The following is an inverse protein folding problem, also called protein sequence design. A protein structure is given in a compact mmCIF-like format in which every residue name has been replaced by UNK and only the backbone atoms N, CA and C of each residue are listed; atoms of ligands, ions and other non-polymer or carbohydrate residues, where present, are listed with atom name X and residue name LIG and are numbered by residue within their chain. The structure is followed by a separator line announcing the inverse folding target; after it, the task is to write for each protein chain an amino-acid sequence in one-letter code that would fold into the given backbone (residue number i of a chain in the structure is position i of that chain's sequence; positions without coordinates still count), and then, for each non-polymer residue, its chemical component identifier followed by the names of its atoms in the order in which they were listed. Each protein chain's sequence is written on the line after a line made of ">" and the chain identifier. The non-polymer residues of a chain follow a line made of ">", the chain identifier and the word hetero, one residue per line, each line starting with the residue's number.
data_IF_235236844871
#
_entry.id   IF_235236844871
#
_cell.length_a   1.000
_cell.length_b   1.000
_cell.length_c   1.000
_cell.angle_alpha   90.00
_cell.angle_beta   90.00
_cell.angle_gamma   90.00
#
_symmetry.space_group_name_H-M   'P 1'
#
loop_
_entity.id
_entity.type
_entity.pdbx_description
1 polymer ?
#
# COMPACT_ATOMS: atom_id res chain seq x y z
N UNK A 1 -7.87 -4.38 8.67
CA UNK A 1 -7.47 -5.49 10.05
C UNK A 1 -6.44 -6.28 9.03
N UNK A 2 -5.73 -6.88 9.61
CA UNK A 2 -5.16 -8.23 9.23
C UNK A 2 -5.95 -9.51 9.88
N UNK A 3 -6.46 -10.34 8.76
CA UNK A 3 -7.11 -11.33 8.85
C UNK A 3 -5.85 -12.50 9.83
N UNK A 4 -5.13 -12.47 10.81
CA UNK A 4 -4.14 -13.49 11.07
C UNK A 4 -4.79 -14.67 11.15
N UNK A 5 -5.93 -14.92 11.66
CA UNK A 5 -6.59 -16.36 11.37
C UNK A 5 -6.22 -16.87 9.84
N UNK A 6 -6.74 -15.93 8.61
CA UNK A 6 -6.51 -16.41 7.64
C UNK A 6 -5.34 -16.68 6.91
N UNK A 7 -4.34 -15.82 7.35
CA UNK A 7 -3.10 -15.87 7.21
C UNK A 7 -1.96 -17.13 7.78
N UNK A 8 -3.09 -17.61 8.59
CA UNK A 8 -2.26 -18.91 9.54
C UNK A 8 -2.49 -20.01 8.48
N UNK A 9 -3.77 -20.05 8.22
CA UNK A 9 -4.04 -21.35 7.15
C UNK A 9 -3.53 -20.78 6.03
N UNK A 10 -3.10 -20.23 5.33
CA UNK A 10 -2.57 -19.78 4.02
C UNK A 10 -1.38 -20.26 4.21
N UNK A 11 -0.42 -19.33 5.25
CA UNK A 11 0.82 -20.30 5.44
C UNK A 11 1.01 -21.57 5.64
N UNK A 12 0.13 -22.67 6.68
CA UNK A 12 0.17 -23.53 6.76
C UNK A 12 -0.07 -24.45 5.15
N UNK A 13 -0.84 -24.24 4.57
CA UNK A 13 -1.58 -24.82 3.36
C UNK A 13 0.18 -24.68 2.76
N UNK A 14 0.55 -23.32 2.16
CA UNK A 14 1.80 -23.16 1.20
C UNK A 14 2.86 -24.45 2.17
N UNK A 15 3.23 -24.51 3.32
CA UNK A 15 4.02 -25.53 3.82
C UNK A 15 3.73 -26.92 4.38
N UNK A 16 2.37 -27.14 3.22
CA UNK A 16 1.90 -28.23 3.66
C UNK A 16 1.33 -29.35 4.82
N UNK A 17 1.32 -27.99 5.51
CA UNK A 17 1.42 -28.47 7.08
C UNK A 17 -0.35 -28.31 7.09
N UNK A 18 -0.80 -29.02 7.97
CA UNK A 18 -2.22 -29.06 9.00
C UNK A 18 -1.97 -28.02 10.34
N UNK A 19 -3.50 -27.32 10.53
CA UNK A 19 -3.32 -27.25 11.60
C UNK A 19 -3.59 -27.65 13.16
N UNK A 20 -3.28 -28.67 12.64
CA UNK A 20 -3.13 -29.82 14.00
C UNK A 20 -1.83 -30.33 14.39
N UNK A 21 -0.96 -30.21 13.12
CA UNK A 21 0.81 -29.96 13.07
C UNK A 21 1.37 -28.64 14.07
N UNK A 22 0.69 -27.59 13.56
CA UNK A 22 1.06 -26.06 14.45
C UNK A 22 0.55 -26.31 16.00
N UNK A 23 -0.45 -26.83 15.91
CA UNK A 23 -0.71 -26.64 17.20
C UNK A 23 -0.16 -27.74 18.30
N UNK A 24 0.25 -28.89 17.22
CA UNK A 24 1.05 -29.88 18.21
C UNK A 24 2.31 -29.13 18.46
N UNK A 25 3.31 -28.48 17.65
CA UNK A 25 4.52 -27.76 17.65
C UNK A 25 4.16 -26.83 18.64
N UNK A 26 2.95 -26.39 18.62
CA UNK A 26 3.31 -25.53 20.22
C UNK A 26 2.43 -26.14 21.59
N UNK A 27 1.88 -27.15 21.56
CA UNK A 27 1.97 -27.95 22.67
C UNK A 27 0.12 -27.34 22.92
N UNK A 28 -0.34 -26.95 21.81
CA UNK A 28 -2.16 -26.38 22.59
C UNK A 28 -2.57 -27.61 21.26
N UNK A 29 -4.03 -27.09 21.93
CA UNK A 29 -5.18 -27.57 20.81
C UNK A 29 -5.24 -26.87 19.79
N UNK A 30 -6.02 -26.95 18.42
CA UNK A 30 -6.28 -26.60 17.36
C UNK A 30 -7.71 -25.00 17.42
N UNK A 31 -8.40 -25.95 18.21
CA UNK A 31 -9.03 -24.51 19.02
C UNK A 31 -8.55 -23.59 20.00
N UNK A 32 -7.69 -23.83 20.41
CA UNK A 32 -6.48 -22.56 21.54
C UNK A 32 -6.17 -22.16 20.44
N UNK A 33 -5.71 -22.63 19.46
CA UNK A 33 -4.84 -21.91 18.57
C UNK A 33 -5.62 -20.84 17.83
N UNK A 34 -6.52 -21.65 17.48
CA UNK A 34 -7.88 -20.56 16.40
C UNK A 34 -8.28 -19.33 17.63
N UNK A 35 -8.55 -19.74 18.88
CA UNK A 35 -9.02 -18.71 19.76
C UNK A 35 -8.20 -17.77 20.00
N UNK A 36 -6.57 -18.24 20.26
CA UNK A 36 -5.55 -17.34 20.17
C UNK A 36 -5.11 -15.95 19.07
N UNK A 37 -5.18 -16.77 18.20
CA UNK A 37 -5.63 -15.44 16.58
C UNK A 37 -6.44 -14.89 16.69
N UNK A 38 -7.69 -15.15 17.17
CA UNK A 38 -9.01 -14.31 17.07
C UNK A 38 -8.68 -13.17 17.64
N UNK A 39 -9.24 -11.60 17.48
CA UNK A 39 -9.27 -10.50 17.94
C UNK A 39 -7.71 -9.97 17.65
N UNK A 40 -7.13 -9.58 18.64
CA UNK A 40 -5.99 -8.39 18.88
C UNK A 40 -4.90 -9.54 19.69
N UNK A 41 -4.27 -10.67 19.38
CA UNK A 41 -3.15 -11.44 19.53
C UNK A 41 -2.07 -11.04 20.69
N UNK A 42 -1.97 -11.28 21.68
CA UNK A 42 -0.14 -10.54 22.03
C UNK A 42 0.65 -10.99 21.38
N UNK A 43 2.09 -10.19 21.26
CA UNK A 43 3.11 -10.14 20.66
C UNK A 43 4.08 -11.51 20.46
N UNK A 44 3.90 -12.21 22.04
CA UNK A 44 4.67 -13.76 22.60
C UNK A 44 3.46 -14.21 21.87
N UNK A 45 2.32 -14.69 21.86
CA UNK A 45 1.74 -15.20 21.02
C UNK A 45 1.52 -15.46 19.05
N UNK A 46 1.71 -14.60 18.66
CA UNK A 46 2.67 -14.24 17.45
C UNK A 46 3.55 -15.21 17.21
N UNK A 47 4.31 -14.64 17.97
CA UNK A 47 6.03 -15.25 18.07
C UNK A 47 6.17 -16.45 17.86
N UNK A 48 5.30 -17.62 19.39
CA UNK A 48 4.85 -18.87 18.80
C UNK A 48 4.57 -19.24 18.02
N UNK A 49 3.21 -18.67 17.29
CA UNK A 49 2.45 -19.31 16.29
C UNK A 49 3.93 -19.39 15.08
N UNK A 50 4.58 -17.91 14.78
CA UNK A 50 6.02 -17.88 13.75
C UNK A 50 6.42 -18.66 14.10
N UNK A 51 7.62 -19.20 14.97
CA UNK A 51 8.33 -20.37 15.49
C UNK A 51 7.51 -21.41 14.94
N UNK A 52 6.31 -21.83 15.51
CA UNK A 52 5.96 -23.69 15.26
C UNK A 52 5.38 -23.50 13.34
N UNK A 53 5.48 -22.68 12.56
CA UNK A 53 5.21 -22.09 11.42
C UNK A 53 6.81 -22.01 10.71
N UNK A 54 7.44 -21.74 11.55
CA UNK A 54 9.33 -21.63 10.83
C UNK A 54 9.20 -20.12 9.84
N UNK A 55 8.20 -18.99 10.25
CA UNK A 55 8.07 -17.83 9.60
C UNK A 55 9.05 -16.78 10.25
N UNK A 56 9.03 -15.35 9.76
CA UNK A 56 9.18 -14.28 10.67
C UNK A 56 7.34 -13.71 10.80
N UNK A 57 7.65 -13.33 12.29
CA UNK A 57 5.72 -12.46 12.50
C UNK A 57 5.12 -11.38 11.91
N UNK A 58 6.20 -10.90 10.67
CA UNK A 58 5.53 -9.93 10.04
C UNK A 58 5.05 -11.06 8.66
N UNK A 59 5.39 -12.14 8.59
CA UNK A 59 4.80 -12.93 7.78
C UNK A 59 2.94 -13.31 7.95
N UNK A 60 3.00 -13.24 9.29
CA UNK A 60 1.92 -13.78 9.97
C UNK A 60 0.50 -12.35 9.65
N UNK A 61 0.95 -11.05 9.82
CA UNK A 61 0.77 -10.12 9.57
C UNK A 61 0.59 -9.80 7.74
N UNK A 62 0.91 -10.06 7.53
CA UNK A 62 1.72 -9.13 6.39
C UNK A 62 1.70 -10.59 5.37
N UNK A 63 0.27 -11.15 5.28
CA UNK A 63 0.49 -12.18 4.16
C UNK A 63 0.64 -11.85 2.78
N UNK A 64 1.42 -12.22 2.16
CA UNK A 64 1.89 -11.40 1.07
C UNK A 64 1.23 -12.68 -0.41
N UNK A 65 0.46 -11.72 -1.41
CA UNK A 65 -0.42 -12.42 -2.11
C UNK A 65 0.29 -13.20 -3.03
N UNK A 66 -0.06 -14.49 -3.09
CA UNK A 66 0.79 -15.46 -3.79
C UNK A 66 1.20 -14.97 -5.04
N UNK A 67 0.33 -13.88 -5.85
CA UNK A 67 0.44 -12.49 -7.09
C UNK A 67 1.41 -11.53 -6.59
N UNK A 68 2.07 -11.85 -6.10
CA UNK A 68 3.56 -10.60 -6.43
C UNK A 68 4.02 -10.66 -7.44
N UNK A 69 3.65 -9.25 -8.62
CA UNK A 69 4.10 -9.15 -9.46
C UNK A 69 4.75 -8.03 -9.73
N UNK A 70 5.98 -8.17 -10.09
CA UNK A 70 7.29 -7.24 -10.23
C UNK A 70 6.99 -6.13 -11.29
N UNK A 71 7.28 -4.98 -11.04
CA UNK A 71 7.66 -4.23 -12.22
C UNK A 71 8.70 -3.54 -12.68
N UNK A 72 9.27 -3.60 -13.61
CA UNK A 72 10.92 -3.29 -13.60
C UNK A 72 10.51 -2.00 -14.75
N UNK A 73 10.96 -0.35 -14.97
CA UNK A 73 11.25 0.20 -15.94
C UNK A 73 12.62 0.33 -16.27
N UNK A 74 13.30 0.17 -17.26
CA UNK A 74 13.99 0.39 -18.05
C UNK A 74 13.97 1.25 -19.47
N UNK A 75 15.03 2.14 -19.73
CA UNK A 75 15.04 2.81 -20.99
C UNK A 75 13.20 3.42 -20.95
N UNK A 76 12.47 3.46 -19.97
CA UNK A 76 11.21 4.38 -20.04
C UNK A 76 10.21 3.11 -20.64
N UNK A 77 10.81 2.37 -20.51
CA UNK A 77 9.55 0.81 -21.25
C UNK A 77 9.43 0.02 -19.65
N UNK A 78 8.53 -0.61 -19.69
CA UNK A 78 8.04 -1.22 -18.10
C UNK A 78 8.03 -2.57 -18.46
N UNK A 79 8.53 -3.69 -18.07
CA UNK A 79 8.41 -4.82 -17.25
C UNK A 79 8.25 -5.47 -16.38
N UNK A 80 7.59 -6.80 -16.92
CA UNK A 80 6.51 -7.87 -15.56
C UNK A 80 7.46 -8.99 -15.01
N UNK A 81 8.13 -8.58 -13.81
CA UNK A 81 8.82 -9.76 -13.52
C UNK A 81 7.53 -10.53 -12.74
N UNK A 82 7.74 -11.71 -13.64
CA UNK A 82 7.15 -12.79 -12.50
C UNK A 82 7.45 -13.69 -11.82
N UNK A 83 7.68 -13.20 -10.39
CA UNK A 83 7.75 -14.00 -8.84
C UNK A 83 9.35 -13.47 -8.54
N UNK A 84 9.40 -12.16 -7.85
CA UNK A 84 10.78 -12.05 -7.28
C UNK A 84 11.02 -12.76 -6.23
N UNK A 85 11.59 -13.11 -6.01
CA UNK A 85 12.95 -14.32 -5.14
C UNK A 85 12.26 -14.15 -3.87
N UNK A 86 12.89 -12.30 -3.30
CA UNK A 86 13.14 -12.47 -1.46
C UNK A 86 13.02 -10.49 -1.54
N UNK A 87 12.36 -10.19 -0.35
CA UNK A 87 12.47 -8.27 -0.37
C UNK A 87 12.06 -7.90 -1.62
N UNK A 88 10.65 -7.75 -1.77
CA UNK A 88 9.90 -7.05 -3.02
C UNK A 88 9.07 -5.83 -2.12
N UNK A 89 9.56 -4.66 -1.92
CA UNK A 89 8.22 -3.70 -1.50
C UNK A 89 7.12 -3.75 -2.53
N UNK A 90 5.96 -4.66 -1.53
CA UNK A 90 4.48 -4.36 -2.08
C UNK A 90 3.73 -3.12 -2.59
N UNK A 91 3.59 -3.32 -3.40
CA UNK A 91 3.05 -1.87 -3.74
C UNK A 91 1.37 -2.40 -3.23
N UNK A 92 0.59 -0.97 -2.98
CA UNK A 92 -1.03 -1.43 -2.68
C UNK A 92 -1.23 -1.38 -3.77
N UNK A 93 -2.30 -2.23 -4.09
CA UNK A 93 -3.21 -2.34 -5.52
C UNK A 93 -4.31 -1.68 -4.61
N UNK A 94 -4.82 -0.83 -5.52
CA UNK A 94 -6.34 -0.36 -5.52
C UNK A 94 -7.35 -0.26 -6.23
N UNK A 95 -8.27 -1.56 -5.91
CA UNK A 95 -9.83 -2.10 -6.70
C UNK A 95 -10.35 -1.11 -6.51
N UNK A 96 -10.90 -0.22 -5.56
CA UNK A 96 -11.21 0.65 -5.15
C UNK A 96 -11.47 2.01 -4.77
N UNK A 97 -11.53 2.63 -5.60
CA UNK A 97 -10.89 4.15 -5.49
C UNK A 97 -11.22 5.11 -3.49
N UNK A 98 -12.00 4.40 -3.25
CA UNK A 98 -13.52 5.01 -1.79
C UNK A 98 -11.72 4.54 -0.72
N UNK A 99 -10.80 3.49 -1.05
CA UNK A 99 -10.24 3.39 0.13
C UNK A 99 -9.13 4.25 -0.58
N UNK A 100 -8.45 4.02 -1.46
CA UNK A 100 -7.29 5.22 -2.35
C UNK A 100 -7.65 6.70 -1.76
N UNK A 101 -8.67 7.14 -1.96
CA UNK A 101 -8.81 8.66 -1.60
C UNK A 101 -9.09 8.96 -0.29
N UNK A 102 -9.55 7.55 1.34
CA UNK A 102 -9.16 7.23 2.15
C UNK A 102 -7.96 7.45 2.88
N UNK A 103 -6.62 6.52 1.84
CA UNK A 103 -5.20 6.55 2.37
C UNK A 103 -4.40 7.71 1.81
N UNK A 104 -4.81 8.25 0.78
CA UNK A 104 -4.51 9.69 0.27
C UNK A 104 -4.58 11.10 0.89
N UNK A 105 -5.88 11.13 1.39
CA UNK A 105 -5.68 12.29 2.83
C UNK A 105 -5.27 11.96 3.91
N UNK A 106 -5.16 10.51 4.27
CA UNK A 106 -4.62 10.57 5.94
C UNK A 106 -2.61 10.91 5.07
N UNK A 107 -2.71 10.25 4.41
CA UNK A 107 -0.72 10.43 3.77
C UNK A 107 -0.41 11.76 3.57
N UNK A 108 -1.26 13.05 2.67
CA UNK A 108 -1.38 14.53 2.51
C UNK A 108 -1.35 15.19 3.90
N UNK A 109 -2.00 14.46 4.84
CA UNK A 109 -2.63 15.42 6.36
C UNK A 109 -1.29 15.34 6.78
N UNK A 110 -0.54 14.19 6.78
CA UNK A 110 0.87 13.47 7.55
C UNK A 110 1.85 14.35 7.17
N UNK A 111 2.18 14.25 5.82
CA UNK A 111 3.09 14.53 4.90
C UNK A 111 3.47 16.02 5.53
N UNK A 112 2.08 16.81 5.05
CA UNK A 112 2.33 18.46 5.44
C UNK A 112 2.66 18.68 7.46
N UNK A 113 1.66 17.93 8.02
CA UNK A 113 1.86 18.01 9.54
C UNK A 113 3.53 17.86 9.93
N UNK A 114 3.92 16.52 9.62
CA UNK A 114 5.60 16.28 9.98
C UNK A 114 6.45 17.10 9.01
N UNK A 115 6.19 17.65 8.18
CA UNK A 115 7.04 18.09 7.46
C UNK A 115 8.78 17.23 7.28
N UNK A 116 8.33 16.25 6.97
CA UNK A 116 9.23 15.22 6.55
C UNK A 116 8.95 14.75 5.08
N UNK A 117 10.34 14.36 4.60
CA UNK A 117 10.53 14.01 3.11
C UNK A 117 10.42 12.75 3.32
N UNK A 118 8.52 12.36 2.58
CA UNK A 118 7.67 10.97 2.78
C UNK A 118 7.37 10.60 0.93
N UNK A 119 7.24 9.40 1.12
CA UNK A 119 6.34 8.91 -0.36
C UNK A 119 5.23 8.02 -0.03
N UNK A 120 4.73 8.01 -0.90
CA UNK A 120 3.20 6.65 -1.05
C UNK A 120 3.29 6.45 -2.37
N UNK A 121 3.02 5.26 -2.67
CA UNK A 121 2.93 4.50 -4.55
C UNK A 121 1.88 3.45 -4.22
N UNK A 122 1.60 3.73 -5.04
CA UNK A 122 -0.10 2.59 -5.20
C UNK A 122 -0.22 1.75 -6.89
N UNK A 123 -0.96 1.08 -7.17
CA UNK A 123 -1.39 0.74 -8.41
C UNK A 123 -2.66 0.71 -8.52
N UNK A 124 -3.46 1.57 -9.70
CA UNK A 124 -5.05 1.31 -9.79
C UNK A 124 -5.28 0.17 -10.46
N UNK A 125 -6.64 -0.16 -11.06
CA UNK A 125 -7.18 -1.07 -11.61
C UNK A 125 -6.88 -1.72 -12.92
N UNK A 126 -6.09 -0.83 -13.68
CA UNK A 126 -5.34 -0.56 -14.81
C UNK A 126 -3.81 -1.15 -14.73
N UNK A 127 -3.03 -1.25 -13.73
CA UNK A 127 -1.63 -1.53 -13.93
C UNK A 127 -0.97 -0.43 -13.68
N UNK A 128 -1.62 0.65 -13.32
CA UNK A 128 -1.30 2.24 -13.52
C UNK A 128 -0.30 2.36 -12.26
N UNK A 129 0.76 2.50 -12.13
CA UNK A 129 1.50 2.90 -10.87
C UNK A 129 1.30 4.29 -10.54
N UNK A 130 1.16 4.97 -9.44
CA UNK A 130 1.27 6.10 -9.03
C UNK A 130 1.97 6.13 -7.70
N UNK A 131 3.35 7.25 -7.89
CA UNK A 131 4.61 7.25 -7.33
C UNK A 131 4.33 8.85 -6.98
N UNK A 132 3.39 9.68 -5.03
CA UNK A 132 3.55 10.80 -4.70
C UNK A 132 4.24 10.68 -3.74
N UNK A 133 5.60 11.87 -3.88
CA UNK A 133 6.30 12.49 -3.17
C UNK A 133 5.81 13.76 -2.20
N UNK A 134 6.18 14.36 -1.35
CA UNK A 134 6.37 14.97 -0.69
C UNK A 134 7.75 15.89 -0.14
N UNK A 135 8.39 16.53 -0.67
CA UNK A 135 9.22 17.36 -0.72
C UNK A 135 9.18 18.80 0.61
N UNK A 136 9.53 17.99 1.89
CA UNK A 136 9.01 18.93 2.86
C UNK A 136 9.88 19.82 3.16
N UNK A 137 11.08 20.21 2.66
CA UNK A 137 11.82 21.43 2.40
C UNK A 137 11.47 21.96 1.37
N UNK A 138 10.63 21.36 0.53
CA UNK A 138 10.34 22.61 -0.44
C UNK A 138 8.62 23.16 -0.60
N UNK A 139 8.25 22.08 -0.01
CA UNK A 139 6.94 22.00 0.22
C UNK A 139 6.06 22.00 -0.61
N UNK A 140 6.78 21.30 -1.36
CA UNK A 140 5.88 20.70 -2.71
C UNK A 140 5.25 19.11 -2.94
N UNK A 141 4.38 18.89 -3.22
CA UNK A 141 4.27 17.44 -3.74
C UNK A 141 4.27 16.98 -5.46
N UNK A 142 4.96 16.15 -5.45
CA UNK A 142 5.53 15.12 -6.70
C UNK A 142 4.46 14.10 -6.92
N UNK A 143 3.30 14.32 -8.41
CA UNK A 143 2.94 13.20 -8.66
C UNK A 143 3.69 12.36 -9.90
N UNK A 144 4.50 11.02 -10.06
CA UNK A 144 4.77 10.73 -10.79
C UNK A 144 3.38 9.64 -11.63
N UNK A 145 3.02 9.23 -12.64
CA UNK A 145 2.07 8.48 -13.06
C UNK A 145 2.64 7.87 -13.86
N UNK A 146 2.72 6.52 -13.89
CA UNK A 146 3.05 5.04 -15.05
C UNK A 146 2.24 4.60 -15.66
N UNK A 147 1.70 4.90 -16.70
CA UNK A 147 0.70 4.37 -17.63
C UNK A 147 1.30 2.84 -17.64
N UNK A 148 -0.15 2.53 -18.54
CA UNK A 148 0.00 0.58 -18.52
C UNK A 148 0.89 0.45 -20.40
N UNK A 149 0.81 1.97 -20.95
CA UNK A 149 1.56 2.25 -22.24
C UNK A 149 2.71 2.29 -22.35
N UNK A 150 3.08 2.48 -21.12
CA UNK A 150 4.81 2.88 -20.58
C UNK A 150 5.02 4.27 -20.79
N UNK A 151 3.98 5.17 -21.22
CA UNK A 151 3.99 6.90 -20.65
C UNK A 151 4.18 6.79 -19.32
N UNK A 152 4.84 8.28 -19.14
CA UNK A 152 5.23 8.83 -17.90
C UNK A 152 4.26 10.55 -18.06
N UNK A 153 4.08 10.93 -16.48
CA UNK A 153 3.60 12.28 -16.48
C UNK A 153 4.56 12.37 -14.87
N UNK A 154 4.62 13.54 -14.72
CA UNK A 154 4.99 13.95 -13.75
C UNK A 154 4.16 15.33 -13.20
N UNK A 155 3.89 15.45 -12.32
CA UNK A 155 2.54 16.73 -11.81
C UNK A 155 2.98 17.53 -10.72
N UNK A 156 3.36 18.80 -10.49
CA UNK A 156 3.32 19.41 -9.12
C UNK A 156 2.36 20.20 -8.65
N UNK A 157 2.15 19.75 -7.20
CA UNK A 157 1.47 20.76 -6.29
C UNK A 157 2.43 21.17 -5.34
N UNK A 158 2.40 23.00 -5.70
CA UNK A 158 3.82 23.74 -4.57
C UNK A 158 2.60 24.57 -3.61
N UNK A 159 3.28 24.35 -2.46
CA UNK A 159 2.82 25.46 -1.44
C UNK A 159 2.18 26.98 -1.95
N UNK A 160 2.63 27.71 -2.86
CA UNK A 160 2.12 28.68 -3.79
C UNK A 160 0.67 28.60 -4.29
N UNK A 161 0.45 27.60 -4.69
CA UNK A 161 -0.92 27.76 -5.35
C UNK A 161 -1.83 26.72 -4.07
N UNK A 162 -1.41 26.10 -3.34
CA UNK A 162 -2.07 25.12 -2.20
C UNK A 162 -1.94 25.49 -0.87
N UNK A 163 -1.53 26.61 -0.63
CA UNK A 163 -1.25 27.23 0.66
C UNK A 163 -2.83 28.38 0.97
N UNK A 164 -3.21 28.47 1.82
CA UNK A 164 -4.11 29.79 2.45
C UNK A 164 -3.31 30.69 2.90
N UNK A 165 -2.31 31.32 2.23
CA UNK A 165 -1.16 32.80 2.86
C UNK A 165 -2.27 33.73 3.92
N UNK A 166 -3.64 33.57 3.87
CA UNK A 166 -4.55 33.97 4.92
C UNK A 166 -4.68 33.67 5.88
N UNK A 167 -4.42 32.59 6.21
CA UNK A 167 -4.70 31.86 7.76
C UNK A 167 -3.48 31.67 8.44
N UNK A 168 -2.37 31.99 8.57
CA UNK A 168 -0.78 31.49 8.75
C UNK A 168 0.00 32.60 9.14
N UNK A 169 0.72 32.53 10.39
CA UNK A 169 1.79 33.62 10.80
C UNK A 169 2.96 34.12 9.70
N UNK A 170 2.78 32.89 8.92
CA UNK A 170 3.98 32.61 7.60
C UNK A 170 3.34 32.65 6.23
N UNK A 171 2.04 32.25 6.62
CA UNK A 171 1.00 32.06 4.96
C UNK A 171 1.16 30.70 4.39
N UNK A 172 1.82 29.85 5.23
CA UNK A 172 2.04 27.99 4.70
C UNK A 172 1.16 27.54 5.24
N UNK A 173 -0.22 27.96 5.09
CA UNK A 173 -1.38 27.03 6.21
C UNK A 173 -2.22 26.12 4.91
N UNK A 174 -1.75 24.97 4.38
CA UNK A 174 -2.17 23.79 3.32
C UNK A 174 -3.55 23.69 3.10
N UNK A 175 -4.32 24.14 2.03
CA UNK A 175 -5.72 23.88 1.98
C UNK A 175 -5.89 22.22 1.43
N UNK A 176 -6.01 21.69 2.73
CA UNK A 176 -5.77 19.82 2.49
C UNK A 176 -6.81 19.54 1.34
N UNK A 177 -8.33 20.02 1.49
CA UNK A 177 -8.82 19.60 0.74
C UNK A 177 -9.08 20.26 -0.64
N UNK A 178 -8.44 21.15 -0.97
CA UNK A 178 -8.24 21.28 -2.30
C UNK A 178 -6.77 20.06 -3.04
N UNK A 179 -5.79 20.62 -2.97
CA UNK A 179 -4.65 19.67 -3.32
C UNK A 179 -5.07 18.41 -2.91
N UNK A 180 -5.29 17.90 -2.05
CA UNK A 180 -5.94 15.99 -2.01
C UNK A 180 -7.16 15.90 -2.86
N UNK A 181 -7.86 16.64 -3.33
CA UNK A 181 -8.99 16.61 -4.35
C UNK A 181 -8.16 16.70 -6.15
N UNK A 182 -7.30 17.57 -6.25
CA UNK A 182 -6.59 17.81 -7.06
C UNK A 182 -5.56 16.47 -7.77
N UNK A 183 -5.18 16.14 -6.42
CA UNK A 183 -4.16 14.59 -6.55
C UNK A 183 -5.13 13.63 -6.92
N UNK A 184 -6.21 13.71 -6.41
CA UNK A 184 -7.21 12.33 -6.39
C UNK A 184 -7.68 12.62 -8.10
N UNK A 185 -7.88 13.23 -8.51
CA UNK A 185 -8.23 13.74 -9.73
C UNK A 185 -7.26 12.83 -10.72
N UNK A 186 -6.14 13.80 -10.91
CA UNK A 186 -5.22 13.15 -11.54
C UNK A 186 -4.74 11.72 -11.70
N UNK A 187 -5.02 11.23 -10.41
CA UNK A 187 -4.71 9.48 -10.12
C UNK A 187 -6.04 9.10 -10.82
N UNK A 188 -7.44 9.40 -10.76
CA UNK A 188 -8.35 8.53 -11.35
C UNK A 188 -8.60 9.09 -12.66
N UNK A 189 -7.88 10.21 -13.30
CA UNK A 189 -8.15 10.76 -14.83
C UNK A 189 -6.75 9.80 -15.48
N UNK A 190 -6.36 9.57 -14.81
CA UNK A 190 -5.02 8.73 -15.63
C UNK A 190 -5.26 7.19 -16.40
N UNK A 191 -6.44 6.92 -16.06
CA UNK A 191 -7.33 5.35 -16.65
C UNK A 191 -7.12 5.66 -18.02
N UNK A 192 -6.80 4.64 -19.06
CA UNK A 192 -6.67 4.56 -20.24
C UNK A 192 -8.41 4.79 -20.96
N UNK A 193 -8.46 5.46 -21.75
CA UNK A 193 -9.93 5.39 -22.06
C UNK A 193 -10.10 4.49 -23.17
N UNK A 194 -9.02 3.10 -23.37
CA UNK A 194 -9.65 1.26 -23.61
C UNK A 194 -10.45 0.81 -22.88
N UNK A 195 -10.63 1.32 -21.75
CA UNK A 195 -12.06 0.72 -20.81
C UNK A 195 -12.97 1.51 -20.72
N UNK A 196 -12.92 3.25 -21.77
CA UNK A 196 -14.19 4.15 -21.60
C UNK A 196 -15.00 3.40 -23.12
N UNK A 197 -14.09 2.61 -23.81
CA UNK A 197 -14.48 2.33 -25.28
C UNK A 197 -15.35 0.75 -24.68
N UNK A 198 -14.74 -0.06 -23.87
CA UNK A 198 -15.32 -1.49 -23.74
C UNK A 198 -16.87 -1.19 -22.81
N UNK A 199 -16.85 -0.41 -22.28
CA UNK A 199 -18.04 0.09 -21.10
C UNK A 199 -19.35 0.48 -21.55
N UNK A 200 -19.52 0.61 -23.13
CA UNK A 200 -20.37 0.82 -23.96
C UNK A 200 -20.94 -0.01 -24.45
#
# INVERSE_FOLDING_TARGET
>A
MAEIEQNLREIARAKGLRLSDIADRMGTTVSNLLTSVKGNPTVSKLQDIAEALGVGVSELLTLRPESARGLVVMDGKTWQIARPSVAVVQIPTYDRYDVLRGDLRIFIAKAVEGRDNVSMSGIVETMELFCLVYDGGNGVFHLSLCYGDGKTATLSYDRLEFCDVTKGVDGDVWDLGQVTGEIINDIEGAVPAILRQEAR
#
